data_IF_706696341722
#
_entry.id   IF_706696341722
#
_cell.length_a   1.000
_cell.length_b   1.000
_cell.length_c   1.000
_cell.angle_alpha   90.00
_cell.angle_beta   90.00
_cell.angle_gamma   90.00
#
_symmetry.space_group_name_H-M   'P 1'
#
loop_
_entity.id
_entity.type
_entity.pdbx_description
1 polymer ?
#
# COMPACT_ATOMS: atom_id res chain seq x y z
N UNK A 1 43.40 37.03 4.69
CA UNK A 1 42.23 37.27 4.31
C UNK A 1 41.69 36.22 3.83
N UNK A 2 40.75 35.72 4.29
CA UNK A 2 40.41 34.40 4.27
C UNK A 2 38.87 34.08 3.75
N UNK A 3 39.21 33.47 2.69
CA UNK A 3 37.99 32.76 1.60
C UNK A 3 37.23 31.73 2.07
N UNK A 4 36.35 32.28 2.10
CA UNK A 4 35.08 31.51 2.70
C UNK A 4 34.35 31.01 1.84
N UNK A 5 34.67 29.83 2.12
CA UNK A 5 33.84 28.52 1.23
C UNK A 5 32.42 28.40 1.29
N UNK A 6 31.79 29.18 0.62
CA UNK A 6 30.38 29.36 0.70
C UNK A 6 30.02 27.80 0.40
N UNK A 7 29.58 26.77 1.94
CA UNK A 7 29.07 25.01 1.55
C UNK A 7 27.47 25.58 0.39
N UNK A 8 27.81 25.34 -0.37
CA UNK A 8 26.38 24.92 -1.86
C UNK A 8 25.69 24.29 -0.90
N UNK A 9 24.40 24.70 -0.90
CA UNK A 9 23.16 23.73 -0.26
C UNK A 9 23.23 22.62 -1.74
N UNK A 10 23.56 21.43 -0.99
CA UNK A 10 22.92 20.62 -2.18
C UNK A 10 21.73 20.40 -2.20
N UNK A 11 21.06 20.23 -3.55
CA UNK A 11 19.85 19.44 -3.61
C UNK A 11 19.51 18.48 -2.57
N UNK A 12 18.55 18.12 -1.79
CA UNK A 12 18.10 16.45 -1.86
C UNK A 12 18.13 15.65 -3.25
N UNK A 13 18.91 14.71 -3.08
CA UNK A 13 18.83 13.56 -4.21
C UNK A 13 17.56 13.13 -4.79
N UNK A 14 16.75 13.42 -6.04
CA UNK A 14 15.57 13.48 -6.67
C UNK A 14 14.93 12.01 -6.39
N UNK A 15 13.64 11.97 -5.97
CA UNK A 15 12.75 11.16 -5.07
C UNK A 15 12.60 10.10 -6.83
N UNK A 16 12.57 8.78 -6.70
CA UNK A 16 11.84 7.92 -7.75
C UNK A 16 11.17 7.27 -7.47
N UNK A 17 10.70 6.90 -6.47
CA UNK A 17 10.04 5.98 -6.18
C UNK A 17 9.20 6.24 -4.42
N UNK A 18 8.03 6.11 -4.57
CA UNK A 18 7.30 6.32 -3.25
C UNK A 18 6.19 4.93 -2.96
N UNK A 19 6.53 4.40 -1.75
CA UNK A 19 5.62 3.53 -1.41
C UNK A 19 4.83 4.02 -0.01
N UNK A 20 3.65 3.30 0.20
CA UNK A 20 2.71 3.42 1.70
C UNK A 20 2.42 2.38 2.06
N UNK A 21 2.84 2.02 3.30
CA UNK A 21 2.07 0.90 3.65
C UNK A 21 0.90 1.29 5.17
N UNK A 22 0.76 0.36 6.32
CA UNK A 22 -0.72 0.61 7.17
C UNK A 22 -0.11 2.11 7.58
N UNK A 23 0.93 2.07 8.02
CA UNK A 23 1.34 3.75 9.27
C UNK A 23 2.77 3.71 8.82
N UNK A 24 3.44 3.57 7.88
CA UNK A 24 4.79 3.97 7.22
C UNK A 24 4.97 4.18 5.97
N UNK A 25 5.82 4.71 5.41
CA UNK A 25 6.13 5.68 4.13
C UNK A 25 7.88 5.12 3.86
N UNK A 26 7.87 4.77 2.84
CA UNK A 26 9.37 4.80 2.19
C UNK A 26 9.41 5.24 0.44
N UNK A 27 10.63 5.99 0.24
CA UNK A 27 10.97 6.42 -0.44
C UNK A 27 12.43 6.19 -0.98
N UNK A 28 12.98 5.42 -2.59
CA UNK A 28 13.74 5.85 -2.93
C UNK A 28 13.98 6.50 -3.74
N UNK A 29 15.62 7.30 -3.56
CA UNK A 29 16.05 8.28 -3.96
C UNK A 29 17.10 8.07 -5.39
N UNK A 30 17.28 9.32 -6.20
CA UNK A 30 18.45 8.56 -6.91
C UNK A 30 19.46 9.00 -6.42
N UNK A 31 20.50 7.86 -6.60
CA UNK A 31 21.65 7.42 -6.02
C UNK A 31 21.63 6.57 -5.00
N UNK A 32 21.22 5.41 -5.14
CA UNK A 32 20.52 4.50 -4.45
C UNK A 32 20.13 4.57 -2.85
N UNK A 33 19.61 6.01 -2.62
CA UNK A 33 19.56 6.41 -1.22
C UNK A 33 18.04 5.98 -0.86
N UNK A 34 17.98 4.70 0.13
CA UNK A 34 16.83 4.47 0.63
C UNK A 34 16.22 5.43 1.90
N UNK A 35 15.13 6.10 1.99
CA UNK A 35 14.36 6.44 2.87
C UNK A 35 13.28 6.15 3.90
N UNK A 36 12.69 5.58 4.72
CA UNK A 36 11.41 5.48 5.73
C UNK A 36 11.31 6.08 6.84
N UNK A 37 10.02 6.56 6.92
CA UNK A 37 9.72 7.36 7.73
C UNK A 37 8.36 6.92 8.47
N UNK A 38 7.59 7.32 9.70
CA UNK A 38 6.26 6.95 10.59
C UNK A 38 6.55 5.57 11.19
N UNK A 39 5.71 5.25 11.48
CA UNK A 39 5.50 3.61 12.52
C UNK A 39 7.10 2.93 12.37
N UNK A 40 7.77 2.53 13.93
CA UNK A 40 8.76 1.99 13.41
C UNK A 40 8.73 0.65 14.35
N UNK A 41 7.72 0.32 14.92
CA UNK A 41 7.61 -0.51 16.14
C UNK A 41 7.71 -1.73 16.22
N UNK A 42 7.18 -2.41 14.50
CA UNK A 42 7.21 -3.38 14.30
C UNK A 42 8.13 -3.88 13.13
N UNK A 43 9.70 -3.01 13.43
CA UNK A 43 10.64 -3.19 12.29
C UNK A 43 10.79 -2.56 11.41
N UNK A 44 9.49 -1.80 10.43
CA UNK A 44 9.19 -2.26 9.32
C UNK A 44 9.98 -0.43 8.41
N UNK A 45 10.86 0.39 9.58
CA UNK A 45 11.55 1.07 8.89
C UNK A 45 12.84 0.33 8.82
N UNK A 46 13.38 -0.44 9.22
CA UNK A 46 14.74 -0.86 8.47
C UNK A 46 15.81 -0.70 9.04
N UNK A 47 15.46 0.45 9.99
CA UNK A 47 16.86 1.10 11.08
C UNK A 47 17.51 0.27 12.18
N UNK A 48 16.91 -1.09 12.39
CA UNK A 48 17.60 -1.37 13.62
C UNK A 48 17.31 -1.37 14.86
N UNK A 49 16.13 -0.27 15.18
CA UNK A 49 15.30 -0.13 16.44
C UNK A 49 14.00 0.00 15.89
N UNK A 50 13.19 0.12 17.14
CA UNK A 50 11.66 0.20 16.96
C UNK A 50 11.13 1.61 17.09
N UNK A 51 11.46 2.07 16.98
CA UNK A 51 11.30 3.95 17.19
C UNK A 51 10.45 4.44 15.92
N UNK A 52 9.52 5.27 16.13
CA UNK A 52 9.26 6.04 14.77
C UNK A 52 10.13 7.01 14.28
N UNK A 53 9.30 7.56 13.11
CA UNK A 53 10.39 8.23 12.60
C UNK A 53 9.21 9.60 12.12
N UNK A 54 9.74 10.74 12.47
CA UNK A 54 8.37 11.85 11.95
C UNK A 54 8.84 12.71 10.89
N UNK A 55 10.15 12.60 10.26
CA UNK A 55 10.37 12.88 8.75
C UNK A 55 11.41 11.91 8.52
N UNK A 56 11.75 11.64 6.85
CA UNK A 56 12.36 11.14 5.98
C UNK A 56 13.73 10.65 6.53
N UNK A 57 14.18 9.54 7.06
CA UNK A 57 15.12 9.08 7.53
C UNK A 57 15.85 8.08 6.84
N UNK A 58 17.20 8.20 6.37
CA UNK A 58 18.07 7.17 5.46
C UNK A 58 18.26 5.68 6.41
N UNK A 59 18.28 4.69 5.88
CA UNK A 59 18.50 3.89 6.23
C UNK A 59 20.11 3.78 6.20
N UNK A 60 20.88 3.61 7.31
CA UNK A 60 22.22 2.86 6.99
C UNK A 60 22.47 1.74 7.38
N UNK A 61 23.53 1.62 6.61
CA UNK A 61 24.34 0.35 7.10
C UNK A 61 23.03 -1.24 6.34
N UNK A 62 22.67 -0.07 4.74
CA UNK A 62 21.83 -1.01 4.07
C UNK A 62 22.86 -0.47 2.63
N UNK A 63 23.88 -1.25 2.16
CA UNK A 63 24.49 -1.11 0.88
C UNK A 63 24.58 -2.02 -0.06
N UNK A 64 22.91 -2.16 -0.53
CA UNK A 64 22.75 -2.93 -1.73
C UNK A 64 22.54 -2.21 -2.63
N UNK A 65 23.53 -2.54 -4.35
CA UNK A 65 23.73 -1.68 -4.88
C UNK A 65 22.13 -1.83 -5.74
N UNK A 66 22.25 -1.15 -6.71
CA UNK A 66 21.28 -0.98 -7.78
C UNK A 66 19.56 -1.12 -7.48
N UNK A 67 19.28 -1.15 -6.62
CA UNK A 67 18.38 -1.24 -5.80
C UNK A 67 16.86 -0.05 -6.89
N UNK A 68 15.83 -1.21 -7.48
CA UNK A 68 15.50 -0.69 -8.53
C UNK A 68 13.60 -0.59 -8.10
N UNK A 69 13.47 -1.52 -7.47
CA UNK A 69 11.95 -1.36 -6.66
C UNK A 69 11.50 -1.23 -4.95
N UNK A 70 10.75 -0.70 -4.20
CA UNK A 70 10.50 -0.29 -3.13
C UNK A 70 9.21 -0.84 -2.70
N UNK A 71 8.72 -1.86 -1.72
CA UNK A 71 7.20 -2.52 -1.59
C UNK A 71 6.58 -2.09 -0.56
N UNK A 72 5.99 -1.66 0.48
CA UNK A 72 5.63 -1.75 1.67
C UNK A 72 4.29 -2.79 1.36
N UNK A 73 4.31 -4.22 2.40
CA UNK A 73 2.99 -4.14 2.68
C UNK A 73 2.40 -3.06 4.30
N UNK A 74 1.28 -4.38 4.85
CA UNK A 74 0.80 -3.41 5.95
C UNK A 74 2.28 -3.07 7.07
N UNK A 75 2.46 -3.78 7.45
CA UNK A 75 3.52 -3.64 8.85
C UNK A 75 5.12 -4.05 8.40
N UNK A 76 5.53 -4.33 7.14
CA UNK A 76 6.58 -4.61 6.48
C UNK A 76 7.02 -4.05 5.10
N UNK A 77 8.27 -4.12 4.91
CA UNK A 77 8.90 -3.48 3.64
C UNK A 77 9.50 -4.47 2.94
N UNK A 78 9.54 -4.48 1.30
CA UNK A 78 10.28 -5.44 0.73
C UNK A 78 11.15 -4.39 -0.06
N UNK A 79 12.37 -4.62 -0.64
CA UNK A 79 13.40 -3.83 -1.89
C UNK A 79 13.87 -4.67 -2.10
N UNK A 80 14.33 -4.50 -4.40
CA UNK A 80 15.07 -5.63 -5.13
C UNK A 80 15.94 -4.62 -5.58
N UNK A 81 17.01 -5.68 -5.58
CA UNK A 81 18.78 -4.97 -5.91
C UNK A 81 18.15 -5.79 -7.66
N UNK A 82 18.40 -5.06 -8.68
CA UNK A 82 18.71 -5.32 -9.82
C UNK A 82 19.87 -5.70 -10.29
N UNK A 83 21.11 -5.33 -9.38
CA UNK A 83 22.49 -5.29 -10.00
C UNK A 83 23.08 -6.76 -9.17
N UNK A 84 22.17 -7.00 -8.05
CA UNK A 84 22.63 -8.25 -7.17
C UNK A 84 21.57 -9.46 -7.59
N UNK A 85 20.41 -9.16 -8.65
CA UNK A 85 18.90 -10.23 -8.72
C UNK A 85 18.77 -10.68 -7.16
N UNK A 86 18.53 -9.96 -5.92
CA UNK A 86 18.19 -10.00 -5.05
C UNK A 86 17.01 -9.22 -4.52
N UNK A 87 15.94 -10.08 -3.70
CA UNK A 87 14.81 -9.57 -2.99
C UNK A 87 15.15 -8.92 -1.36
N UNK A 88 15.20 -7.99 -0.43
CA UNK A 88 14.99 -8.02 0.58
C UNK A 88 14.08 -7.56 1.44
N UNK A 89 13.57 -8.39 2.41
CA UNK A 89 12.51 -7.86 3.47
C UNK A 89 12.90 -7.35 5.00
N UNK A 90 12.26 -7.10 5.21
CA UNK A 90 12.28 -6.46 7.13
C UNK A 90 11.21 -6.08 7.50
N UNK A 91 10.53 -5.72 8.65
CA UNK A 91 9.17 -5.82 9.34
C UNK A 91 8.93 -6.69 9.86
N UNK A 92 7.37 -6.85 10.40
CA UNK A 92 6.78 -7.68 10.91
C UNK A 92 6.61 -9.20 10.27
N UNK A 93 7.40 -10.31 11.19
CA UNK A 93 7.23 -11.53 10.85
C UNK A 93 6.26 -12.66 10.39
N UNK A 94 5.33 -12.22 11.30
CA UNK A 94 4.00 -13.30 11.21
C UNK A 94 3.54 -13.70 9.60
N UNK A 95 3.41 -15.38 10.24
CA UNK A 95 2.73 -15.98 8.69
C UNK A 95 3.55 -15.99 7.73
N UNK A 96 5.00 -15.56 8.45
CA UNK A 96 6.55 -15.53 7.20
C UNK A 96 6.02 -14.83 6.57
N UNK A 97 5.91 -13.70 6.21
CA UNK A 97 5.53 -12.75 5.18
C UNK A 97 6.82 -12.06 4.81
N UNK A 98 7.86 -12.21 5.41
CA UNK A 98 9.00 -11.81 5.21
C UNK A 98 9.67 -13.29 4.48
N UNK A 99 9.49 -14.03 3.78
CA UNK A 99 10.01 -15.30 3.06
C UNK A 99 11.22 -15.69 3.77
N UNK A 100 11.35 -15.62 5.28
CA UNK A 100 12.54 -15.90 5.18
C UNK A 100 13.05 -17.77 5.71
N UNK A 101 11.80 -18.54 6.00
CA UNK A 101 11.18 -19.83 6.33
C UNK A 101 11.19 -19.88 7.63
N UNK A 102 11.01 -18.54 8.37
CA UNK A 102 10.74 -18.72 9.67
C UNK A 102 9.33 -17.19 9.90
N UNK A 103 8.90 -16.97 11.02
CA UNK A 103 7.65 -15.86 11.88
C UNK A 103 8.53 -14.46 12.48
N UNK A 104 10.08 -14.41 12.26
CA UNK A 104 10.47 -13.71 13.38
C UNK A 104 10.33 -12.34 12.86
N UNK A 105 10.72 -10.95 13.83
CA UNK A 105 10.24 -9.94 12.89
C UNK A 105 11.79 -10.08 12.66
N UNK A 106 12.07 -8.68 11.59
CA UNK A 106 13.74 -8.04 11.54
C UNK A 106 13.40 -6.61 11.45
N UNK A 107 14.08 -6.06 12.13
CA UNK A 107 14.63 -4.98 12.32
C UNK A 107 15.86 -4.05 11.26
N UNK A 108 16.28 -4.55 10.29
CA UNK A 108 16.72 -4.48 9.50
C UNK A 108 17.13 -5.20 7.82
N UNK A 109 16.98 -4.60 6.70
CA UNK A 109 16.62 -4.94 5.67
C UNK A 109 17.97 -6.48 5.38
N UNK A 110 16.73 -7.83 5.26
CA UNK A 110 17.77 -9.29 5.22
C UNK A 110 17.15 -9.42 3.74
N UNK A 111 18.05 -10.10 3.30
CA UNK A 111 18.38 -11.11 1.48
C UNK A 111 16.95 -11.95 2.15
N UNK A 112 15.98 -11.89 1.16
CA UNK A 112 14.88 -13.31 0.86
C UNK A 112 15.94 -14.61 0.07
N UNK A 113 16.75 -15.22 0.88
CA UNK A 113 17.93 -16.51 0.10
C UNK A 113 17.22 -16.92 -0.68
N UNK A 114 15.45 -17.73 -0.92
CA UNK A 114 14.88 -18.29 -1.43
C UNK A 114 14.76 -17.44 -2.85
N UNK A 115 14.97 -16.42 -3.25
CA UNK A 115 14.83 -15.43 -4.72
C UNK A 115 16.21 -15.15 -4.78
N UNK A 116 16.99 -15.59 -4.32
CA UNK A 116 18.73 -14.83 -4.69
C UNK A 116 18.61 -15.32 -6.41
N UNK A 117 19.26 -14.38 -7.15
CA UNK A 117 19.81 -15.14 -8.04
C UNK A 117 18.38 -14.67 -9.41
N UNK A 118 17.24 -14.28 -8.79
CA UNK A 118 15.70 -14.54 -9.50
C UNK A 118 15.14 -13.04 -10.23
N UNK A 119 15.65 -12.80 -11.34
CA UNK A 119 15.12 -11.48 -11.65
C UNK A 119 13.80 -11.50 -11.57
N UNK A 120 13.49 -10.24 -11.10
CA UNK A 120 12.26 -9.91 -10.82
C UNK A 120 11.37 -9.08 -11.46
N UNK A 121 10.49 -9.17 -12.04
CA UNK A 121 9.70 -7.64 -12.97
C UNK A 121 9.17 -6.57 -12.16
N UNK A 122 8.02 -7.60 -11.02
CA UNK A 122 7.49 -6.79 -9.85
C UNK A 122 7.61 -7.65 -8.96
N UNK A 123 7.20 -6.70 -7.61
CA UNK A 123 6.71 -7.10 -6.18
C UNK A 123 5.17 -6.57 -5.91
N UNK A 124 4.83 -7.36 -5.02
CA UNK A 124 3.18 -7.11 -4.22
C UNK A 124 3.01 -7.59 -3.05
N UNK A 125 2.94 -6.77 -2.37
CA UNK A 125 2.77 -6.46 -0.50
C UNK A 125 1.53 -6.52 -0.22
N UNK A 126 1.01 -7.22 0.42
CA UNK A 126 -0.80 -7.37 0.99
C UNK A 126 -0.40 -6.77 2.36
N UNK A 127 -1.41 -7.33 3.42
CA UNK A 127 -1.12 -7.29 4.93
C UNK A 127 -0.17 -8.34 5.45
N UNK A 128 -0.19 -9.54 4.59
CA UNK A 128 0.19 -10.71 5.66
C UNK A 128 0.67 -11.22 4.42
N UNK A 129 0.54 -10.89 2.92
CA UNK A 129 1.04 -11.98 2.12
C UNK A 129 2.11 -11.09 0.83
N UNK A 130 2.74 -11.88 0.22
CA UNK A 130 3.65 -10.91 -1.01
C UNK A 130 3.80 -12.23 -2.13
N UNK A 131 3.59 -11.23 -3.17
CA UNK A 131 3.69 -12.06 -4.99
C UNK A 131 5.16 -11.13 -5.12
N UNK A 132 5.65 -12.32 -6.19
CA UNK A 132 6.95 -12.17 -6.92
C UNK A 132 6.47 -11.88 -8.26
N UNK A 133 6.53 -11.83 -9.40
CA UNK A 133 6.67 -12.07 -11.07
C UNK A 133 8.12 -12.06 -11.37
N UNK A 134 8.54 -12.74 -12.39
CA UNK A 134 9.51 -13.00 -12.82
C UNK A 134 9.79 -11.75 -13.73
N UNK A 135 10.76 -11.50 -14.44
CA UNK A 135 10.85 -11.24 -15.91
C UNK A 135 10.27 -12.39 -16.68
N UNK A 136 10.64 -13.84 -16.73
CA UNK A 136 9.81 -14.64 -17.64
C UNK A 136 8.48 -14.49 -17.48
N UNK A 137 7.40 -13.75 -16.87
CA UNK A 137 6.32 -14.11 -16.18
C UNK A 137 5.54 -14.62 -15.05
N UNK A 138 6.91 -15.65 -14.59
CA UNK A 138 5.90 -16.79 -13.45
C UNK A 138 5.72 -15.68 -11.93
N UNK A 139 4.79 -16.42 -11.15
CA UNK A 139 4.64 -15.90 -10.03
C UNK A 139 4.80 -16.51 -8.97
N UNK A 140 5.29 -16.17 -8.06
CA UNK A 140 6.02 -16.94 -6.36
C UNK A 140 5.23 -16.00 -5.64
N UNK A 141 4.62 -16.66 -4.85
CA UNK A 141 3.86 -15.82 -3.19
C UNK A 141 4.36 -17.19 -1.88
N UNK A 142 4.72 -15.54 -0.90
CA UNK A 142 4.62 -16.22 0.18
C UNK A 142 3.99 -15.55 1.61
N UNK A 143 4.03 -15.99 2.54
CA UNK A 143 3.11 -15.29 3.54
C UNK A 143 1.93 -16.19 3.74
N UNK A 144 1.02 -15.43 4.86
CA UNK A 144 -0.28 -15.69 5.03
C UNK A 144 -1.27 -16.85 3.67
N UNK A 145 -1.92 -17.51 4.42
CA UNK A 145 -3.10 -18.47 3.23
C UNK A 145 -3.98 -18.59 3.61
N UNK A 146 -4.32 -18.13 4.50
CA UNK A 146 -5.83 -18.95 5.71
C UNK A 146 -7.32 -18.95 4.47
N UNK A 147 -7.38 -18.15 3.46
CA UNK A 147 -8.02 -18.11 2.39
C UNK A 147 -7.85 -18.32 1.10
N UNK A 148 -6.48 -18.93 0.78
CA UNK A 148 -5.99 -19.07 -0.50
C UNK A 148 -5.23 -18.05 -1.11
N UNK A 149 -5.33 -17.04 -0.69
CA UNK A 149 -4.10 -15.54 -1.10
C UNK A 149 -2.96 -16.27 -2.19
N UNK A 150 -2.57 -16.74 -1.41
CA UNK A 150 -0.91 -17.67 -2.33
C UNK A 150 -1.52 -18.09 -3.47
N UNK A 151 -2.11 -18.48 -4.02
CA UNK A 151 -2.69 -19.44 -5.22
C UNK A 151 -1.95 -20.52 -5.32
N UNK A 152 -1.76 -21.64 -3.96
CA UNK A 152 -1.43 -22.42 -4.08
C UNK A 152 -2.41 -23.67 -4.00
N UNK A 153 -3.49 -23.90 -4.35
CA UNK A 153 -4.82 -24.36 -4.04
C UNK A 153 -4.80 -25.11 -2.57
N UNK A 154 -4.30 -24.67 -1.67
CA UNK A 154 -4.20 -24.81 -0.16
C UNK A 154 -4.32 -23.87 0.79
N UNK A 155 -4.48 -23.84 2.10
CA UNK A 155 -4.89 -22.23 3.25
C UNK A 155 -4.13 -22.69 4.22
N UNK A 156 -2.74 -23.46 3.71
CA UNK A 156 -1.19 -23.07 4.44
C UNK A 156 -0.59 -22.22 4.15
N UNK A 157 -0.35 -21.63 5.29
CA UNK A 157 0.69 -20.54 5.15
C UNK A 157 2.20 -21.14 4.84
N UNK A 158 2.69 -20.13 3.81
CA UNK A 158 3.87 -19.96 3.30
C UNK A 158 5.60 -19.67 3.82
N UNK A 159 6.23 -19.84 4.39
CA UNK A 159 7.24 -19.53 4.82
C UNK A 159 8.55 -19.13 4.12
N UNK A 160 8.16 -18.95 2.87
CA UNK A 160 9.45 -19.48 1.83
C UNK A 160 8.14 -19.27 0.71
N UNK A 161 9.18 -18.28 -0.37
CA UNK A 161 8.54 -18.41 -1.67
C UNK A 161 8.23 -19.71 -2.41
N UNK A 162 7.16 -19.59 -3.18
CA UNK A 162 6.96 -21.29 -3.54
C UNK A 162 5.62 -20.52 -5.33
N UNK A 163 6.08 -21.25 -5.93
CA UNK A 163 5.79 -21.03 -7.53
C UNK A 163 4.37 -21.05 -7.44
N UNK A 164 3.59 -20.08 -8.57
CA UNK A 164 2.03 -20.32 -8.57
C UNK A 164 1.84 -21.51 -9.96
N UNK A 165 1.41 -22.78 -9.36
CA UNK A 165 1.51 -23.69 -10.65
C UNK A 165 0.21 -23.61 -11.53
N UNK A 166 -0.51 -22.79 -11.11
CA UNK A 166 -1.91 -22.04 -11.79
C UNK A 166 -1.30 -21.41 -13.43
N UNK A 167 -0.50 -20.67 -12.98
CA UNK A 167 -0.29 -19.75 -14.07
C UNK A 167 0.98 -20.15 -14.71
N UNK A 168 1.05 -21.94 -14.92
CA UNK A 168 2.23 -22.12 -16.24
C UNK A 168 1.33 -22.07 -17.38
N UNK A 169 2.59 -21.59 -18.20
CA UNK A 169 1.97 -20.99 -19.24
C UNK A 169 1.97 -19.92 -19.74
N UNK A 170 1.25 -19.31 -18.41
CA UNK A 170 0.61 -17.73 -18.76
C UNK A 170 1.65 -16.90 -18.08
N UNK A 171 1.76 -15.86 -18.59
CA UNK A 171 2.90 -14.62 -19.27
C UNK A 171 1.80 -13.82 -17.83
N UNK A 172 2.13 -13.89 -16.65
CA UNK A 172 2.35 -12.71 -15.78
C UNK A 172 2.63 -11.08 -16.16
N UNK A 173 1.52 -9.94 -16.51
CA UNK A 173 2.23 -8.95 -16.60
C UNK A 173 2.50 -8.23 -15.03
N UNK A 174 1.41 -8.24 -14.55
CA UNK A 174 1.45 -7.44 -12.71
C UNK A 174 0.74 -8.31 -11.82
N UNK A 175 1.00 -7.70 -10.57
CA UNK A 175 0.27 -8.12 -9.52
C UNK A 175 0.13 -7.26 -8.54
N UNK A 176 -1.54 -7.56 -7.67
CA UNK A 176 -1.14 -6.42 -6.54
C UNK A 176 -1.96 -7.47 -5.37
N UNK A 177 -2.20 -7.53 -4.49
CA UNK A 177 -2.23 -7.75 -3.03
C UNK A 177 -2.89 -7.26 -2.27
N UNK A 178 -4.26 -7.01 -1.40
CA UNK A 178 -5.01 -6.62 -0.66
C UNK A 178 -5.10 -7.14 0.58
N UNK A 179 -5.59 -7.52 1.81
CA UNK A 179 -5.15 -7.48 2.84
C UNK A 179 -4.93 -9.40 3.00
N UNK A 180 -6.15 -9.91 2.27
CA UNK A 180 -6.17 -11.63 2.27
C UNK A 180 -6.60 -12.00 0.37
N UNK A 181 -6.86 -11.22 -0.61
CA UNK A 181 -7.20 -11.69 -1.58
C UNK A 181 -5.95 -10.83 -2.77
N UNK A 182 -5.88 -11.28 -3.89
CA UNK A 182 -4.67 -11.06 -4.70
C UNK A 182 -5.34 -11.28 -5.90
N UNK A 183 -5.25 -10.14 -6.85
CA UNK A 183 -5.12 -9.91 -8.14
C UNK A 183 -3.98 -10.16 -9.01
N UNK A 184 -4.36 -10.36 -10.23
CA UNK A 184 -3.41 -10.46 -11.30
C UNK A 184 -3.81 -9.59 -12.78
N UNK A 185 -2.60 -9.45 -13.53
CA UNK A 185 -2.82 -8.99 -15.12
C UNK A 185 -2.15 -9.75 -16.39
N UNK A 186 -2.24 -10.37 -17.32
CA UNK A 186 -1.48 -10.55 -17.90
C UNK A 186 -0.51 -10.08 -19.02
N UNK A 187 -0.02 -10.51 -19.56
CA UNK A 187 0.44 -9.57 -20.94
C UNK A 187 -0.44 -9.84 -22.07
N UNK A 188 -1.73 -10.88 -22.17
CA UNK A 188 -2.62 -10.69 -23.35
C UNK A 188 -3.70 -9.57 -22.79
N UNK A 189 -3.76 -9.30 -20.93
CA UNK A 189 -4.67 -8.09 -20.77
C UNK A 189 -5.51 -8.97 -19.96
N UNK A 190 -5.44 -10.51 -19.75
CA UNK A 190 -6.64 -11.12 -18.79
C UNK A 190 -5.94 -10.67 -17.47
N UNK A 191 -7.93 -11.00 -16.52
CA UNK A 191 -7.56 -10.30 -15.25
C UNK A 191 -7.91 -12.08 -14.53
N UNK A 192 -7.10 -11.98 -13.54
CA UNK A 192 -7.50 -13.32 -12.49
C UNK A 192 -7.42 -12.49 -10.71
N UNK A 193 -8.50 -13.13 -10.59
CA UNK A 193 -8.31 -13.46 -8.84
C UNK A 193 -8.69 -13.94 -7.84
N UNK A 194 -7.97 -14.20 -6.83
CA UNK A 194 -8.21 -15.40 -5.80
C UNK A 194 -7.95 -14.88 -4.27
N UNK A 195 -7.87 -15.69 -3.45
CA UNK A 195 -7.79 -15.73 -1.85
C UNK A 195 -9.15 -15.30 -1.30
N UNK A 196 -9.39 -14.66 -0.60
CA UNK A 196 -10.68 -13.98 0.16
C UNK A 196 -11.61 -13.24 -1.16
N UNK A 197 -12.45 -13.86 -1.05
CA UNK A 197 -13.71 -13.04 -2.12
C UNK A 197 -15.12 -12.78 -1.21
N UNK A 198 -15.39 -12.35 0.13
CA UNK A 198 -16.82 -12.47 0.29
C UNK A 198 -17.33 -10.81 0.42
N UNK A 199 -16.83 -9.83 -0.16
CA UNK A 199 -17.13 -9.06 -0.59
C UNK A 199 -17.03 -8.66 -2.23
N UNK A 200 -16.86 -10.06 -2.81
CA UNK A 200 -16.91 -9.47 -4.35
C UNK A 200 -15.51 -9.01 -4.84
N UNK A 201 -14.72 -8.82 -3.90
CA UNK A 201 -13.10 -8.43 -4.53
C UNK A 201 -12.44 -9.08 -5.00
N UNK A 202 -13.06 -10.40 -6.03
CA UNK A 202 -12.46 -11.08 -6.92
C UNK A 202 -13.19 -10.82 -8.40
N UNK A 203 -14.03 -10.12 -8.45
CA UNK A 203 -14.72 -9.92 -9.74
C UNK A 203 -15.38 -11.10 -10.33
N UNK A 204 -15.43 -12.04 -9.77
CA UNK A 204 -15.69 -13.44 -9.95
C UNK A 204 -17.52 -13.42 -10.18
N UNK A 205 -18.29 -12.49 -9.79
CA UNK A 205 -19.34 -12.39 -9.99
C UNK A 205 -19.97 -12.90 -8.54
N UNK A 206 -19.28 -13.58 -7.54
CA UNK A 206 -19.85 -14.04 -6.49
C UNK A 206 -19.00 -13.80 -4.69
N UNK A 207 -19.34 -14.33 -4.44
CA UNK A 207 -18.59 -14.12 -2.65
C UNK A 207 -18.03 -15.46 -2.22
N UNK A 208 -17.52 -16.06 -2.77
CA UNK A 208 -16.50 -17.24 -2.27
C UNK A 208 -14.97 -16.66 -2.49
N UNK A 209 -14.48 -17.36 -1.64
CA UNK A 209 -12.48 -17.86 -1.60
C UNK A 209 -12.28 -18.67 -2.52
N UNK A 210 -11.44 -18.20 -3.54
CA UNK A 210 -10.70 -18.91 -4.36
C UNK A 210 -9.25 -19.59 -3.73
N UNK A 211 -9.01 -20.54 -3.74
CA UNK A 211 -7.20 -20.99 -3.74
C UNK A 211 -6.99 -20.83 -4.92
N UNK A 212 -6.71 -20.96 -5.78
CA UNK A 212 -5.95 -20.70 -7.28
C UNK A 212 -6.45 -19.40 -7.78
N UNK A 213 -5.77 -18.74 -8.76
CA UNK A 213 -5.95 -17.89 -9.39
C UNK A 213 -7.56 -18.77 -10.61
N UNK A 214 -8.44 -17.44 -10.13
CA UNK A 214 -9.83 -17.74 -11.52
C UNK A 214 -9.71 -16.24 -12.39
N UNK A 215 -10.07 -16.61 -13.32
CA UNK A 215 -10.20 -15.87 -14.88
C UNK A 215 -11.15 -14.65 -14.28
N UNK A 216 -11.06 -13.55 -14.11
CA UNK A 216 -12.75 -12.52 -14.24
C UNK A 216 -13.02 -12.36 -15.71
N UNK A 217 -14.09 -12.52 -15.93
CA UNK A 217 -14.49 -12.34 -17.55
C UNK A 217 -15.02 -10.56 -17.56
N UNK A 218 -14.24 -10.21 -18.52
CA UNK A 218 -14.10 -8.42 -17.89
C UNK A 218 -13.41 -8.67 -19.48
N UNK A 219 -13.36 -7.11 -20.00
CA UNK A 219 -12.86 -6.14 -20.41
C UNK A 219 -11.17 -6.81 -20.59
N UNK A 220 -10.24 -6.71 -21.58
CA UNK A 220 -8.63 -6.37 -21.55
C UNK A 220 -8.35 -5.22 -20.73
N UNK A 221 -7.26 -5.85 -19.51
CA UNK A 221 -6.93 -4.80 -18.43
C UNK A 221 -5.51 -4.48 -18.70
N UNK A 222 -4.81 -3.45 -18.38
CA UNK A 222 -3.32 -3.44 -18.87
C UNK A 222 -3.10 -2.69 -17.08
N UNK A 223 -3.77 -2.42 -16.24
CA UNK A 223 -3.43 -2.11 -14.79
C UNK A 223 -4.22 -2.72 -13.73
N UNK A 224 -3.75 -3.40 -12.56
CA UNK A 224 -4.63 -3.62 -11.55
C UNK A 224 -3.73 -2.93 -10.46
N UNK A 225 -4.16 -2.54 -9.26
CA UNK A 225 -4.12 -2.25 -7.75
C UNK A 225 -5.50 -2.69 -6.69
N UNK A 226 -4.74 -3.32 -5.90
CA UNK A 226 -5.94 -3.80 -4.71
C UNK A 226 -5.90 -2.37 -3.71
N UNK A 227 -7.07 -1.96 -2.90
CA UNK A 227 -6.88 -1.75 -1.53
C UNK A 227 -6.94 -3.18 -0.53
N UNK A 228 -7.67 -2.58 0.63
CA UNK A 228 -8.04 -3.91 1.41
C UNK A 228 -8.93 -5.11 1.45
N UNK A 229 -10.39 -4.70 0.72
CA UNK A 229 -10.66 -5.55 0.34
C UNK A 229 -11.78 -4.75 -1.10
N UNK A 230 -10.69 -4.31 -1.98
CA UNK A 230 -11.39 -3.85 -3.08
C UNK A 230 -10.75 -3.94 -4.12
N UNK A 231 -10.84 -4.19 -5.08
CA UNK A 231 -10.00 -3.82 -6.30
C UNK A 231 -10.40 -3.38 -7.48
N UNK A 232 -8.88 -2.56 -7.90
CA UNK A 232 -9.24 -1.21 -9.14
C UNK A 232 -8.37 -2.21 -10.22
N UNK A 233 -9.27 -1.62 -11.46
CA UNK A 233 -8.04 -2.37 -12.95
C UNK A 233 -8.43 -0.87 -13.68
N UNK A 234 -7.75 -1.01 -15.20
CA UNK A 234 -7.81 -0.11 -15.63
C UNK A 234 -7.99 -0.98 -16.95
N UNK A 235 -8.55 -0.75 -18.14
CA UNK A 235 -8.64 -0.87 -19.51
C UNK A 235 -7.25 -0.39 -20.37
N UNK A 236 -7.36 -1.39 -21.36
CA UNK A 236 -6.70 -0.84 -22.64
C UNK A 236 -6.41 0.88 -23.20
N UNK A 237 -7.36 1.02 -22.91
CA UNK A 237 -8.76 1.96 -23.23
C UNK A 237 -8.53 3.15 -22.32
N UNK A 238 -7.81 3.19 -21.36
CA UNK A 238 -7.51 4.05 -20.42
C UNK A 238 -8.72 4.12 -19.13
N UNK A 239 -10.06 3.32 -19.44
CA UNK A 239 -11.43 3.22 -18.44
C UNK A 239 -11.04 2.51 -17.19
N UNK A 240 -11.30 3.44 -16.46
CA UNK A 240 -11.29 2.90 -14.82
C UNK A 240 -12.45 1.47 -14.18
N UNK A 241 -11.87 0.54 -13.77
CA UNK A 241 -13.32 -0.18 -13.11
C UNK A 241 -13.15 -0.49 -11.41
N UNK A 242 -14.06 -0.65 -10.53
CA UNK A 242 -13.95 -0.94 -9.51
C UNK A 242 -14.39 -2.25 -9.20
N UNK A 243 -14.77 -3.23 -7.89
CA UNK A 243 -15.06 -3.73 -7.51
C UNK A 243 -14.80 -4.08 -5.87
N UNK A 244 -15.81 -4.78 -5.33
CA UNK A 244 -15.47 -5.57 -3.93
C UNK A 244 -16.32 -4.98 -3.53
N UNK A 245 -15.89 -4.31 -2.13
CA UNK A 245 -16.43 -3.59 -0.81
C UNK A 245 -16.48 -1.80 -1.13
N UNK A 246 -17.39 -1.45 -0.80
CA UNK A 246 -18.08 0.02 -0.74
C UNK A 246 -18.27 0.54 0.26
N UNK A 247 -18.54 -0.23 1.59
CA UNK A 247 -19.13 0.52 2.60
C UNK A 247 -19.02 2.05 3.18
N UNK A 248 -17.66 2.28 2.19
CA UNK A 248 -17.03 3.51 2.76
C UNK A 248 -16.94 4.62 1.05
N UNK A 249 -17.61 4.20 0.22
CA UNK A 249 -17.70 4.82 -1.00
C UNK A 249 -15.99 4.56 -1.87
N UNK A 250 -15.27 3.75 -1.66
CA UNK A 250 -14.02 3.39 -1.69
C UNK A 250 -14.18 3.01 -3.47
N UNK A 251 -15.35 2.28 -3.86
CA UNK A 251 -15.55 1.81 -5.33
C UNK A 251 -15.65 3.19 -6.62
N UNK A 252 -16.32 4.42 -5.42
CA UNK A 252 -16.61 5.37 -6.55
C UNK A 252 -17.65 6.00 -7.39
N UNK A 253 -18.40 4.96 -7.11
CA UNK A 253 -19.97 5.31 -7.87
C UNK A 253 -20.79 5.90 -7.61
N UNK A 254 -21.00 6.73 -6.11
CA UNK A 254 -21.76 7.36 -6.01
C UNK A 254 -23.08 6.99 -4.81
N UNK A 255 -22.20 6.08 -4.97
CA UNK A 255 -23.00 5.22 -3.36
C UNK A 255 -22.06 4.26 -2.49
N UNK A 256 -23.08 3.50 -1.56
CA UNK A 256 -21.92 2.68 -0.74
C UNK A 256 -22.07 1.23 -1.27
N UNK A 257 -22.74 0.56 -2.33
CA UNK A 257 -22.85 -0.72 -2.99
C UNK A 257 -21.62 -1.56 -3.27
N UNK A 258 -21.43 -2.63 -2.88
CA UNK A 258 -20.53 -3.94 -3.50
C UNK A 258 -20.89 -3.70 -4.53
N UNK A 259 -19.46 -4.24 -5.42
CA UNK A 259 -19.93 -4.79 -6.76
C UNK A 259 -18.85 -6.39 -6.90
N UNK A 260 -19.51 -7.36 -7.09
CA UNK A 260 -19.11 -8.43 -7.50
C UNK A 260 -17.97 -8.50 -8.85
N UNK A 261 -18.72 -7.88 -9.72
CA UNK A 261 -17.72 -7.62 -11.16
C UNK A 261 -17.35 -6.46 -11.61
N UNK A 262 -16.25 -6.43 -12.16
CA UNK A 262 -15.34 -4.95 -12.60
C UNK A 262 -16.60 -3.88 -12.84
N UNK A 263 -17.04 -3.33 -12.22
CA UNK A 263 -17.91 -2.04 -12.79
C UNK A 263 -17.15 -0.19 -12.88
N UNK A 264 -17.42 -0.11 -14.41
CA UNK A 264 -16.60 1.10 -14.92
C UNK A 264 -17.32 2.14 -13.70
N UNK A 265 -16.10 3.38 -13.90
CA UNK A 265 -16.64 4.39 -12.47
C UNK A 265 -16.90 5.32 -13.75
N UNK A 266 -18.20 5.80 -13.94
CA UNK A 266 -18.80 6.43 -14.70
C UNK A 266 -18.80 8.12 -14.38
N UNK A 267 -17.74 8.56 -13.61
CA UNK A 267 -17.52 9.82 -13.27
C UNK A 267 -16.06 9.91 -13.83
N UNK A 268 -15.24 9.20 -14.56
CA UNK A 268 -13.93 9.75 -14.51
C UNK A 268 -14.34 8.84 -16.29
N UNK A 269 -15.19 8.78 -16.78
CA UNK A 269 -15.25 7.92 -18.36
C UNK A 269 -14.13 8.55 -19.59
N UNK A 270 -14.56 10.37 -19.45
CA UNK A 270 -13.76 11.02 -20.23
C UNK A 270 -12.40 11.38 -19.83
N UNK A 271 -11.87 10.77 -18.88
CA UNK A 271 -10.89 10.75 -18.56
C UNK A 271 -9.73 9.23 -18.82
N UNK A 272 -8.58 9.88 -19.11
CA UNK A 272 -7.56 8.28 -19.52
C UNK A 272 -7.23 7.99 -17.96
N UNK A 273 -7.04 6.95 -17.23
CA UNK A 273 -5.91 6.67 -16.29
C UNK A 273 -5.07 6.43 -16.43
N UNK A 274 -4.12 6.52 -15.71
CA UNK A 274 -2.19 5.87 -16.34
C UNK A 274 -1.96 5.39 -14.72
N UNK A 275 -2.45 5.78 -13.48
CA UNK A 275 -2.05 5.05 -12.26
C UNK A 275 -3.28 4.68 -11.26
N UNK A 276 -3.12 3.99 -10.61
CA UNK A 276 -4.05 3.58 -9.83
C UNK A 276 -3.59 3.01 -8.09
N UNK A 277 -3.83 3.58 -7.36
CA UNK A 277 -3.82 2.99 -5.74
C UNK A 277 -5.04 2.89 -5.05
N UNK A 278 -4.76 1.40 -3.91
CA UNK A 278 -6.16 1.29 -3.19
C UNK A 278 -5.42 1.43 -1.50
N UNK A 279 -6.08 2.05 -0.97
CA UNK A 279 -5.80 2.34 0.43
C UNK A 279 -6.70 1.15 1.05
N UNK A 280 -6.58 1.67 2.54
CA UNK A 280 -7.60 0.55 3.41
C UNK A 280 -9.51 0.74 2.97
N UNK A 281 -9.30 1.67 3.01
CA UNK A 281 -10.79 2.50 2.81
C UNK A 281 -11.00 3.62 1.61
N UNK A 282 -9.63 3.59 1.41
CA UNK A 282 -9.88 4.80 -0.18
C UNK A 282 -9.25 4.55 -1.12
N UNK A 283 -9.19 5.31 -2.41
CA UNK A 283 -8.69 4.99 -3.67
C UNK A 283 -8.03 6.32 -4.04
N UNK A 284 -7.57 6.17 -5.18
CA UNK A 284 -6.66 7.14 -5.94
C UNK A 284 -6.53 6.63 -7.10
N UNK A 285 -6.65 7.62 -8.64
CA UNK A 285 -6.36 6.93 -9.60
C UNK A 285 -5.92 8.79 -10.12
N UNK A 286 -4.54 8.38 -11.05
CA UNK A 286 -4.14 9.48 -11.54
C UNK A 286 -4.12 9.47 -13.20
N UNK A 287 -4.36 10.68 -13.73
CA UNK A 287 -5.13 10.52 -15.27
C UNK A 287 -4.02 10.69 -15.75
N UNK A 288 -3.66 10.67 -17.07
CA UNK A 288 -2.76 10.95 -18.26
C UNK A 288 -2.38 12.08 -18.48
N UNK A 289 -3.34 13.29 -18.23
CA UNK A 289 -3.36 15.11 -18.19
C UNK A 289 -2.48 15.15 -16.21
N UNK A 290 -2.31 14.24 -15.71
CA UNK A 290 -1.51 14.78 -14.18
C UNK A 290 -2.30 14.80 -13.48
N UNK A 291 -3.54 15.05 -13.49
CA UNK A 291 -4.59 15.12 -12.35
C UNK A 291 -4.82 13.86 -11.90
N UNK A 292 -4.59 14.10 -10.49
CA UNK A 292 -5.31 13.54 -9.00
C UNK A 292 -6.66 13.00 -8.62
N UNK A 293 -7.31 12.62 -8.90
CA UNK A 293 -8.72 11.84 -8.17
C UNK A 293 -8.70 11.28 -7.12
N UNK A 294 -9.12 11.42 -6.03
CA UNK A 294 -9.76 10.32 -4.54
C UNK A 294 -10.74 10.63 -3.94
N UNK A 295 -11.54 9.13 -3.80
CA UNK A 295 -12.42 9.17 -2.87
C UNK A 295 -12.01 7.64 -2.11
N UNK A 296 -13.77 7.54 -1.15
CA UNK A 296 -13.51 6.60 0.08
C UNK A 296 -13.35 7.49 1.10
N UNK A 297 -13.26 6.77 2.22
CA UNK A 297 -13.31 6.95 3.66
C UNK A 297 -12.31 7.94 3.57
N UNK A 298 -12.73 9.61 4.63
CA UNK A 298 -12.20 10.57 4.45
C UNK A 298 -11.95 11.03 6.21
N UNK A 299 -12.18 10.31 7.17
CA UNK A 299 -11.85 10.23 8.61
C UNK A 299 -11.07 11.43 9.05
N UNK A 300 -9.69 10.93 8.49
CA UNK A 300 -8.34 11.46 8.71
C UNK A 300 -7.83 12.51 7.69
N UNK A 301 -9.08 12.97 6.49
CA UNK A 301 -8.23 13.47 5.26
C UNK A 301 -7.28 12.72 4.53
N UNK A 302 -7.21 11.94 4.32
CA UNK A 302 -6.49 10.94 2.82
C UNK A 302 -6.89 10.96 1.71
N UNK A 303 -8.03 11.52 1.76
CA UNK A 303 -8.86 11.84 0.39
C UNK A 303 -8.00 13.03 -0.50
N UNK A 304 -7.45 14.00 0.89
CA UNK A 304 -6.83 15.27 0.08
C UNK A 304 -7.57 16.77 -0.38
N UNK A 305 -9.47 16.35 -0.30
CA UNK A 305 -9.70 17.25 -0.83
C UNK A 305 -10.13 18.46 0.07
N UNK A 306 -9.65 18.92 0.85
CA UNK A 306 -9.82 19.54 2.05
C UNK A 306 -11.14 19.90 3.09
N UNK A 307 -11.22 18.69 3.17
CA UNK A 307 -12.59 18.08 3.96
C UNK A 307 -11.96 16.94 4.99
N UNK A 308 -13.09 16.47 5.94
CA UNK A 308 -13.07 15.07 6.85
C UNK A 308 -14.19 14.25 6.39
N UNK A 309 -15.07 14.55 4.88
CA UNK A 309 -16.30 13.96 4.63
C UNK A 309 -16.09 12.94 3.67
N UNK A 310 -16.52 11.77 4.12
CA UNK A 310 -16.31 10.26 2.99
C UNK A 310 -16.65 10.98 1.28
N UNK A 311 -16.36 10.55 0.78
CA UNK A 311 -16.58 11.26 -1.02
C UNK A 311 -16.52 9.32 -1.12
N UNK A 312 -17.86 9.26 -2.09
CA UNK A 312 -18.29 7.98 -2.99
C UNK A 312 -18.02 8.21 -4.43
N UNK A 313 -17.83 9.70 -4.69
CA UNK A 313 -17.26 9.66 -6.26
C UNK A 313 -16.16 10.40 -6.25
N UNK A 314 -15.35 10.42 -7.46
CA UNK A 314 -13.86 10.85 -7.19
C UNK A 314 -13.99 12.50 -7.47
N UNK A 315 -13.23 12.41 -6.22
CA UNK A 315 -13.05 14.26 -6.10
C UNK A 315 -11.60 14.60 -6.78
N UNK A 316 -11.20 15.45 -7.32
CA UNK A 316 -9.72 15.94 -7.43
C UNK A 316 -9.21 16.53 -6.36
N UNK A 317 -7.80 16.05 -6.17
CA UNK A 317 -7.13 16.39 -5.47
C UNK A 317 -5.93 17.98 -6.46
N UNK A 318 -6.01 18.93 -5.29
CA UNK A 318 -5.61 20.54 -5.92
C UNK A 318 -3.92 20.20 -5.39
N UNK A 319 -3.01 20.65 -6.35
CA UNK A 319 -1.93 21.10 -5.37
C UNK A 319 -1.65 21.92 -5.53
N UNK A 320 -0.50 23.35 -5.47
CA UNK A 320 0.06 24.62 -5.09
C UNK A 320 0.32 24.77 -6.66
N UNK A 321 -0.06 25.54 -7.25
CA UNK A 321 0.59 25.46 -8.67
C UNK A 321 -0.36 25.00 -10.12
N UNK A 322 -1.32 24.32 -9.34
CA UNK A 322 -1.52 23.41 -10.58
C UNK A 322 -0.91 22.36 -11.42
N UNK A 323 0.35 21.85 -10.04
CA UNK A 323 1.35 21.04 -10.66
C UNK A 323 0.91 19.36 -10.66
N UNK A 324 1.69 18.60 -11.89
CA UNK A 324 0.61 17.62 -12.12
C UNK A 324 1.66 16.46 -11.44
N UNK A 325 0.66 15.74 -11.30
CA UNK A 325 0.91 14.44 -10.48
C UNK A 325 1.82 13.35 -11.25
N UNK A 326 3.48 12.84 -10.83
CA UNK A 326 3.87 11.80 -11.53
C UNK A 326 3.33 10.60 -10.84
N UNK A 327 3.04 10.40 -9.80
CA UNK A 327 3.17 8.85 -9.07
C UNK A 327 2.49 8.97 -7.50
N UNK A 328 1.58 8.20 -7.70
CA UNK A 328 0.37 8.23 -6.45
C UNK A 328 0.89 6.74 -5.75
N UNK A 329 0.86 6.63 -4.30
CA UNK A 329 0.84 5.78 -3.35
C UNK A 329 0.21 6.17 -2.13
N UNK A 330 -1.06 4.92 -1.88
CA UNK A 330 -2.10 5.11 -0.86
C UNK A 330 -1.46 3.96 0.35
N UNK A 331 -1.43 4.75 1.40
CA UNK A 331 -0.93 3.18 3.02
C UNK A 331 -2.73 3.23 3.14
N UNK A 332 -2.64 2.54 4.53
CA UNK A 332 -4.11 2.69 5.12
C UNK A 332 -4.92 3.62 5.23
N UNK A 333 -3.86 5.03 5.55
CA UNK A 333 -4.98 6.03 6.30
C UNK A 333 -4.13 7.29 5.51
N UNK A 334 -3.23 7.46 5.23
CA UNK A 334 -2.40 8.19 4.36
C UNK A 334 -2.32 8.40 3.07
N UNK A 335 -1.77 9.28 2.72
CA UNK A 335 -1.52 9.64 0.86
C UNK A 335 -0.21 9.99 0.92
N UNK A 336 0.72 9.60 -0.28
CA UNK A 336 1.85 10.30 -0.67
C UNK A 336 1.68 10.33 -2.46
N UNK A 337 2.03 11.79 -2.90
CA UNK A 337 2.04 11.97 -4.02
C UNK A 337 3.66 12.72 -4.72
N UNK A 338 3.89 12.18 -5.40
CA UNK A 338 5.11 12.50 -6.11
C UNK A 338 4.75 13.90 -7.47
N UNK A 339 5.35 14.76 -8.21
CA UNK A 339 4.96 15.63 -8.61
C UNK A 339 6.00 15.52 -9.92
N UNK A 340 6.12 15.80 -11.01
CA UNK A 340 6.23 16.14 -12.22
C UNK A 340 7.49 17.44 -11.52
N UNK A 341 7.56 18.19 -10.91
CA UNK A 341 8.61 19.43 -10.31
C UNK A 341 9.59 18.81 -9.37
N UNK A 342 9.11 17.01 -9.12
CA UNK A 342 10.30 16.34 -8.09
C UNK A 342 9.94 16.31 -6.85
N UNK A 343 8.52 17.62 -6.29
CA UNK A 343 7.83 17.61 -4.96
C UNK A 343 7.31 16.33 -4.45
N UNK A 344 7.77 16.05 -3.40
CA UNK A 344 6.86 14.62 -2.30
C UNK A 344 5.72 15.67 -1.78
N UNK A 345 4.28 15.08 -1.91
CA UNK A 345 3.23 15.40 -0.60
C UNK A 345 2.79 14.46 0.12
N UNK A 346 2.34 14.62 1.17
CA UNK A 346 1.93 13.64 1.65
C UNK A 346 0.50 14.42 2.76
N UNK A 347 -0.49 13.99 2.75
CA UNK A 347 -1.79 14.16 3.70
C UNK A 347 -2.59 12.32 3.99
N UNK A 348 -3.44 13.02 4.95
CA UNK A 348 -3.99 11.89 5.38
C UNK A 348 -3.53 11.67 7.20
N UNK A 349 -4.13 11.07 7.87
CA UNK A 349 -3.47 10.43 9.25
C UNK A 349 -2.22 10.75 9.39
N UNK A 350 -1.86 11.47 10.96
CA UNK A 350 0.44 11.83 10.83
C UNK A 350 0.32 11.19 12.02
N UNK A 351 -0.32 10.15 13.08
CA UNK A 351 -0.19 10.70 14.63
C UNK A 351 1.23 9.60 14.56
N UNK A 352 1.81 8.87 13.72
CA UNK A 352 3.14 7.88 13.46
C UNK A 352 4.21 8.19 12.93
N UNK A 353 3.89 9.61 12.30
CA UNK A 353 4.66 11.04 11.36
C UNK A 353 4.92 10.01 10.36
N UNK A 354 3.88 9.65 9.58
CA UNK A 354 3.92 8.55 8.53
C UNK A 354 3.77 9.78 7.37
N UNK A 355 3.54 11.16 7.79
CA UNK A 355 3.67 12.23 6.77
C UNK A 355 4.79 12.57 6.36
N UNK A 356 5.81 12.62 7.13
CA UNK A 356 7.10 12.89 7.25
C UNK A 356 7.39 14.45 7.30
N UNK A 357 6.49 15.53 7.84
CA UNK A 357 6.66 17.11 8.15
C UNK A 357 6.83 17.10 9.63
N UNK A 358 7.63 15.79 10.02
CA UNK A 358 8.15 16.23 11.41
C UNK A 358 7.46 16.40 12.62
N UNK A 359 6.22 16.68 12.49
CA UNK A 359 4.72 16.43 13.46
C UNK A 359 3.69 15.04 13.17
N UNK A 360 3.04 15.12 14.17
CA UNK A 360 1.91 13.84 14.71
C UNK A 360 0.61 14.46 14.20
N UNK A 361 0.57 15.13 13.11
CA UNK A 361 -0.79 16.39 12.91
C UNK A 361 -1.56 15.48 11.64
N UNK A 362 -3.07 14.95 11.85
CA UNK A 362 -3.63 14.75 10.84
C UNK A 362 -3.25 16.07 9.71
N UNK A 363 -3.53 15.61 8.30
CA UNK A 363 -3.33 16.45 6.98
C UNK A 363 -4.92 16.11 6.23
N UNK A 364 -5.76 17.46 5.64
CA UNK A 364 -7.02 16.85 4.97
C UNK A 364 -6.63 17.94 3.68
N UNK A 365 -4.96 18.24 3.27
CA UNK A 365 -4.70 18.78 1.99
C UNK A 365 -3.58 18.14 1.73
N UNK A 366 -3.29 18.05 0.65
CA UNK A 366 -1.86 17.83 0.16
C UNK A 366 -0.42 19.02 1.00
N UNK A 367 0.38 18.15 2.02
CA UNK A 367 1.45 19.37 2.19
C UNK A 367 2.55 18.47 2.08
N UNK A 368 3.51 19.73 1.34
CA UNK A 368 4.68 18.94 0.82
C UNK A 368 5.93 18.29 2.05
N UNK A 369 6.63 17.66 1.72
CA UNK A 369 7.83 16.91 2.52
C UNK A 369 8.99 17.92 2.10
N UNK A 370 9.53 18.62 3.24
CA UNK A 370 10.50 19.21 2.73
C UNK A 370 11.95 18.60 2.59
N UNK A 371 11.82 17.49 3.51
CA UNK A 371 13.16 16.84 3.30
C UNK A 371 13.59 16.53 1.66
N UNK A 372 12.26 15.82 1.09
CA UNK A 372 12.62 15.62 -0.17
C UNK A 372 11.93 16.01 -1.30
N UNK A 373 11.59 17.33 -0.81
CA UNK A 373 11.22 18.29 -2.22
C UNK A 373 11.86 19.59 -2.39
N UNK A 374 12.07 19.76 -4.03
CA UNK A 374 13.23 21.21 -4.15
C UNK A 374 12.37 22.25 -3.79
N UNK A 375 11.40 22.57 -3.53
CA UNK A 375 10.59 23.48 -3.51
C UNK A 375 10.45 23.82 -1.69
N UNK A 376 10.93 22.86 -1.06
CA UNK A 376 10.23 22.93 0.38
C UNK A 376 11.01 24.05 0.99
N UNK A 377 10.47 24.63 1.87
CA UNK A 377 11.20 26.04 2.54
C UNK A 377 12.43 25.84 3.15
N UNK A 378 12.91 24.55 3.49
CA UNK A 378 14.21 23.95 3.76
C UNK A 378 14.72 22.93 3.46
N UNK A 379 15.36 22.91 2.21
CA UNK A 379 15.95 21.59 1.94
C UNK A 379 16.80 21.29 2.35
N UNK A 380 16.99 20.89 3.72
CA UNK A 380 17.85 20.17 4.64
C UNK A 380 18.49 18.95 4.49
N UNK A 381 19.68 19.03 4.53
CA UNK A 381 20.10 17.10 4.57
C UNK A 381 19.21 16.20 5.16
N UNK A 382 19.39 15.36 4.40
CA UNK A 382 18.38 13.99 4.82
C UNK A 382 19.14 14.00 6.22
N UNK A 383 18.34 13.52 7.08
CA UNK A 383 19.20 13.26 8.54
C UNK A 383 19.50 11.67 8.83
N UNK A 384 20.45 11.98 9.00
CA UNK A 384 21.39 10.76 9.55
C UNK A 384 20.52 10.75 11.20
N UNK A 385 19.44 9.82 11.62
CA UNK A 385 19.53 9.20 12.96
C UNK A 385 18.86 10.32 14.30
N UNK A 386 17.88 11.01 14.10
CA UNK A 386 17.32 11.57 15.44
C UNK A 386 15.92 10.50 15.42
N UNK A 387 16.39 9.53 15.89
CA UNK A 387 15.27 9.05 16.62
C UNK A 387 14.96 9.87 17.78
N UNK A 388 13.43 9.70 18.14
CA UNK A 388 12.81 10.21 19.03
C UNK A 388 12.78 9.20 20.45
N UNK A 389 13.56 9.53 21.61
CA UNK A 389 13.61 8.79 21.62
C UNK A 389 11.70 7.98 23.09
N UNK A 390 11.71 6.76 23.51
CA UNK A 390 10.35 6.47 23.54
C UNK A 390 9.58 6.93 25.14
N UNK A 391 10.03 8.00 25.75
CA UNK A 391 9.83 8.99 26.51
C UNK A 391 8.54 9.91 26.10
N UNK A 392 7.30 9.37 25.49
CA UNK A 392 6.13 10.20 25.52
C UNK A 392 5.47 9.74 24.39
N UNK A 393 4.98 8.21 24.38
CA UNK A 393 3.96 7.82 23.56
C UNK A 393 2.35 8.68 23.79
N UNK A 394 1.60 8.97 23.36
CA UNK A 394 -0.26 8.82 23.94
C UNK A 394 -0.25 7.51 23.26
N UNK A 395 -1.10 6.52 24.18
CA UNK A 395 -0.92 5.43 23.94
C UNK A 395 -2.12 5.08 22.50
N UNK A 396 -1.79 4.54 21.18
CA UNK A 396 -2.37 4.29 20.40
C UNK A 396 -3.25 2.61 20.44
N UNK A 397 -4.39 2.94 20.52
CA UNK A 397 -5.30 1.64 20.24
C UNK A 397 -4.85 0.78 19.54
N UNK A 398 -4.93 -0.50 20.30
CA UNK A 398 -4.88 -1.92 19.12
C UNK A 398 -5.96 -1.75 17.63
N UNK A 399 -7.39 -0.88 17.98
CA UNK A 399 -7.91 -1.11 17.05
C UNK A 399 -7.05 0.67 16.21
N UNK A 400 -6.37 1.68 16.51
CA UNK A 400 -6.24 2.73 15.55
C UNK A 400 -4.90 1.70 15.05
N UNK A 401 -3.91 1.20 15.90
CA UNK A 401 -2.74 0.10 15.19
C UNK A 401 -3.23 -0.71 13.91
N UNK A 402 -4.25 -1.61 14.22
CA UNK A 402 -4.54 -2.61 12.73
C UNK A 402 -5.80 -2.33 12.41
N UNK A 403 -5.95 -2.91 10.95
CA UNK A 403 -7.05 -2.82 10.35
C UNK A 403 -7.97 -3.69 11.31
N UNK A 404 -8.97 -3.84 12.47
CA UNK A 404 -10.36 -4.05 12.43
C UNK A 404 -10.75 -4.83 11.60
N UNK A 405 -11.24 -5.87 11.44
CA UNK A 405 -12.19 -6.63 10.73
C UNK A 405 -13.21 -6.12 11.79
N UNK A 406 -14.58 -5.51 10.51
CA UNK A 406 -15.79 -5.89 11.21
C UNK A 406 -16.46 -6.59 11.49
N UNK A 407 -17.15 -7.28 12.64
CA UNK A 407 -17.51 -8.56 12.87
C UNK A 407 -19.04 -8.52 11.94
N UNK A 408 -18.99 -9.81 11.48
CA UNK A 408 -20.14 -9.79 11.04
C UNK A 408 -21.44 -10.44 11.79
N UNK A 409 -22.36 -10.13 12.49
CA UNK A 409 -23.36 -10.75 12.37
C UNK A 409 -24.42 -10.53 11.68
N UNK A 410 -24.58 -11.95 10.77
CA UNK A 410 -25.76 -12.36 9.99
C UNK A 410 -26.99 -11.87 10.93
N UNK A 411 -28.00 -10.76 10.36
CA UNK A 411 -28.75 -10.42 11.41
C UNK A 411 -30.24 -11.23 9.94
N UNK A 412 -30.74 -12.80 10.56
CA UNK A 412 -32.02 -13.19 10.17
C UNK A 412 -33.32 -12.07 9.95
N UNK A 413 -34.05 -12.15 8.84
CA UNK A 413 -34.75 -11.32 8.52
C UNK A 413 -35.56 -11.15 10.00
N UNK A 414 -36.83 -9.92 10.26
CA UNK A 414 -37.16 -8.92 11.40
C UNK A 414 -37.31 -7.80 11.55
N UNK A 415 -38.72 -7.81 11.41
CA UNK A 415 -38.97 -6.07 11.27
C UNK A 415 -38.88 -5.24 12.01
N UNK A 416 -38.57 -3.84 11.77
CA UNK A 416 -39.01 -2.82 12.82
C UNK A 416 -38.15 -1.56 12.70
N UNK A 417 -38.73 -0.53 12.48
CA UNK A 417 -37.86 0.88 12.40
C UNK A 417 -37.20 1.29 14.40
N UNK A 418 -36.15 1.89 13.73
CA UNK A 418 -35.67 3.22 14.29
C UNK A 418 -34.22 3.90 13.89
N UNK A 419 -34.07 5.22 13.79
CA UNK A 419 -33.82 6.25 14.25
C UNK A 419 -32.42 6.15 15.23
N UNK A 420 -31.69 6.18 15.39
CA UNK A 420 -30.19 6.27 17.02
C UNK A 420 -29.00 6.14 15.98
N UNK A 421 -28.07 7.42 16.55
CA UNK A 421 -26.60 7.27 16.83
C UNK A 421 -26.59 6.14 17.99
N UNK A 422 -25.15 5.72 17.92
CA UNK A 422 -24.83 5.22 19.14
C UNK A 422 -23.46 4.14 18.21
N UNK A 423 -21.94 4.87 18.64
CA UNK A 423 -21.71 4.44 20.17
C UNK A 423 -20.94 2.86 19.45
N UNK A 424 -19.33 2.92 19.87
CA UNK A 424 -18.51 1.90 19.88
C UNK A 424 -19.12 0.99 21.16
N UNK A 425 -19.29 -0.59 20.59
CA UNK A 425 -19.20 -1.81 21.75
C UNK A 425 -19.97 -2.47 21.02
N UNK A 426 -19.04 -3.53 20.41
CA UNK A 426 -19.13 -5.35 21.02
C UNK A 426 -18.05 -5.64 19.86
N UNK A 427 -17.23 -6.41 20.51
CA UNK A 427 -16.36 -7.55 20.02
C UNK A 427 -16.53 -8.76 20.74
N UNK A 428 -16.66 -9.94 19.76
CA UNK A 428 -17.01 -11.66 20.20
C UNK A 428 -15.65 -12.02 20.08
N UNK A 429 -15.65 -12.67 21.09
CA UNK A 429 -14.71 -13.74 22.13
C UNK A 429 -14.07 -14.65 20.66
N UNK A 430 -14.01 -14.46 19.49
CA UNK A 430 -13.35 -15.58 18.92
C UNK A 430 -12.63 -15.02 17.44
N UNK A 431 -11.97 -13.85 17.46
CA UNK A 431 -11.05 -13.69 16.82
C UNK A 431 -9.69 -12.73 17.40
N UNK A 432 -9.43 -13.29 18.76
CA UNK A 432 -8.26 -13.10 19.07
C UNK A 432 -7.01 -13.83 19.08
N UNK A 433 -6.47 -13.89 18.04
CA UNK A 433 -5.16 -13.60 17.64
C UNK A 433 -4.75 -12.97 17.09
N UNK A 434 -4.51 -11.48 17.04
CA UNK A 434 -4.02 -10.51 16.92
C UNK A 434 -2.67 -9.98 18.13
N UNK A 435 -3.35 -10.89 19.19
CA UNK A 435 -2.24 -10.46 20.37
C UNK A 435 -0.97 -10.96 20.27
N UNK A 436 -0.02 -10.43 20.76
CA UNK A 436 1.55 -10.98 21.24
C UNK A 436 1.49 -11.55 22.20
N UNK A 437 1.44 -13.15 22.22
CA UNK A 437 2.09 -13.99 23.19
C UNK A 437 2.99 -13.79 23.19
N UNK A 438 3.42 -12.95 24.87
CA UNK A 438 4.83 -12.86 25.26
C UNK A 438 4.92 -14.01 25.64
N UNK A 439 6.07 -14.54 25.53
CA UNK A 439 6.71 -15.81 26.25
C UNK A 439 8.12 -15.17 26.42
#
# INVERSE_FOLDING_TARGET
>A
MDAAISAAHEAPPAVVLVSAGASHSVALLAGNVLCTWGRGEDGQLGHGDAEDRLVPTVITGFEAPGITSVICGADHTTAYSEDEHQVYSWGWGDFGRLGHGNSTDVFTPQPVKALQGIKIKQLACGDSHCLAVTMAGEVLSWGRNQNGQLGLGTTEDSLLPQTIQAFEGISVKMIAAGAEHTAAVTEDGEIYGWGWGRYGNLGLGDRNDRLVPEKVSSVEMVLVACGWRHTITVSSSGSLYTYGWSKYGQLGHGDFEDHLVPHKVEALKDSSTSQISGGWRHTMALTSDGKLYGWGWNKFGQVGAGDNADHCSPAQVNFPEEQKVAQVACGWRHTLAFTEKKNVFAWGRGTSGQLGHGEIVDRNTPVIIDALSPDGPGSKKLESSAAIPFAAKIWVSPSERYALVPDEKVAKSGDVSARGNGADASVPENDVKRMRVSS
#
